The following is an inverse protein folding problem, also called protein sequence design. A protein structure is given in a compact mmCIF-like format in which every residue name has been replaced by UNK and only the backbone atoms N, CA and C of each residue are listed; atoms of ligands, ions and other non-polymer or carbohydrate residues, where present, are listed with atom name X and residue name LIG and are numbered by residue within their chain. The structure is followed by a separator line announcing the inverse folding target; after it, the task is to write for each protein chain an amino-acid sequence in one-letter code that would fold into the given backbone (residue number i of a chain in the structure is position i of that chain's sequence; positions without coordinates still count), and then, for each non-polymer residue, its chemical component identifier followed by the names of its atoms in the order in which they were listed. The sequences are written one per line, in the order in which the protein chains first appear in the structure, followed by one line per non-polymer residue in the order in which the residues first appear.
data_IF_092838806582
#
_entry.id   IF_092838806582
#
_cell.length_a   1.000
_cell.length_b   1.000
_cell.length_c   1.000
_cell.angle_alpha   90.00
_cell.angle_beta   90.00
_cell.angle_gamma   90.00
#
_symmetry.space_group_name_H-M   'P 1'
#
loop_
_entity.id
_entity.type
_entity.pdbx_description
1 polymer ?
#
# COMPACT_ATOMS: atom_id res chain seq x y z
N UNK A 1 4.00 11.80 35.36
CA UNK A 1 3.20 11.48 34.58
C UNK A 1 3.19 10.89 33.13
N UNK A 2 2.93 9.43 32.75
CA UNK A 2 3.55 8.86 31.80
C UNK A 2 3.33 9.58 30.24
N UNK A 3 4.43 9.64 29.64
CA UNK A 3 4.15 10.67 28.20
C UNK A 3 3.57 9.76 27.27
N UNK A 4 2.89 9.02 27.43
CA UNK A 4 2.22 7.97 26.50
C UNK A 4 0.93 7.61 26.86
N UNK A 5 0.32 7.43 25.84
CA UNK A 5 -1.09 7.23 26.28
C UNK A 5 -1.73 5.63 27.10
N UNK A 6 -2.17 5.62 27.79
CA UNK A 6 -2.29 4.68 29.05
C UNK A 6 -2.38 3.17 27.73
N UNK A 7 -2.20 2.19 28.60
CA UNK A 7 -2.61 0.80 28.02
C UNK A 7 -4.01 0.46 27.48
N UNK A 8 -3.71 -0.49 26.99
CA UNK A 8 -5.52 -0.58 26.47
C UNK A 8 -6.19 0.63 25.52
N UNK A 9 -5.58 1.77 25.19
CA UNK A 9 -6.19 2.82 24.38
C UNK A 9 -6.02 2.33 22.67
N UNK A 10 -6.45 2.97 22.04
CA UNK A 10 -6.13 3.10 20.32
C UNK A 10 -4.77 3.82 20.27
N UNK A 11 -4.86 4.55 20.72
CA UNK A 11 -3.46 5.78 20.46
C UNK A 11 -2.59 5.13 21.02
N UNK A 12 -2.36 4.11 22.22
CA UNK A 12 -1.53 3.56 22.45
C UNK A 12 -0.77 2.34 21.73
N UNK A 13 -1.73 1.57 20.92
CA UNK A 13 -1.88 0.26 20.68
C UNK A 13 -1.46 1.20 18.72
N UNK A 14 -1.82 2.07 18.20
CA UNK A 14 -1.42 2.91 17.20
C UNK A 14 0.13 3.00 16.80
N UNK A 15 0.54 3.53 18.68
CA UNK A 15 2.36 3.93 18.68
C UNK A 15 3.13 2.48 18.74
N UNK A 16 2.66 1.39 19.16
CA UNK A 16 3.44 0.31 19.83
C UNK A 16 3.18 -0.58 18.14
N UNK A 17 2.06 -0.70 17.75
CA UNK A 17 2.45 -1.30 16.54
C UNK A 17 3.12 0.12 15.24
N UNK A 18 3.05 0.62 15.16
CA UNK A 18 3.79 1.71 14.43
C UNK A 18 5.17 1.73 14.36
N UNK A 19 5.70 1.64 15.90
CA UNK A 19 6.65 1.50 16.47
C UNK A 19 7.53 0.48 16.15
N UNK A 20 6.52 -0.74 16.38
CA UNK A 20 7.33 -2.55 16.32
C UNK A 20 7.16 -2.42 14.80
N UNK A 21 6.46 -2.12 14.01
CA UNK A 21 6.44 -2.09 12.20
C UNK A 21 7.62 -1.39 11.59
N UNK A 22 8.52 0.10 12.31
CA UNK A 22 9.45 0.94 12.18
C UNK A 22 10.35 0.18 12.61
N UNK A 23 10.73 -0.78 13.97
CA UNK A 23 11.74 -1.20 14.47
C UNK A 23 12.02 -2.62 13.40
N UNK A 24 11.04 -3.19 12.68
CA UNK A 24 11.50 -4.14 11.13
C UNK A 24 12.22 -3.65 10.52
N UNK A 25 12.13 -2.70 10.28
CA UNK A 25 13.16 -1.91 9.33
C UNK A 25 14.47 -1.58 9.80
N UNK A 26 14.90 -1.42 11.12
CA UNK A 26 16.08 -1.42 11.64
C UNK A 26 16.93 -2.62 11.92
N UNK A 27 16.65 -3.57 11.67
CA UNK A 27 17.30 -5.14 12.22
C UNK A 27 17.66 -5.70 11.53
N UNK A 28 18.88 -5.72 11.29
CA UNK A 28 19.91 -5.59 10.43
C UNK A 28 19.80 -7.21 9.64
N UNK A 29 18.99 -8.46 9.97
CA UNK A 29 18.52 -9.28 9.87
C UNK A 29 17.21 -9.53 8.76
N UNK A 30 17.68 -8.32 7.66
CA UNK A 30 17.23 -8.22 6.27
C UNK A 30 15.69 -9.05 5.97
N UNK A 31 14.50 -8.70 6.29
CA UNK A 31 13.21 -8.91 5.25
C UNK A 31 13.19 -7.34 4.58
N UNK A 32 13.90 -6.60 4.63
CA UNK A 32 13.43 -5.04 4.25
C UNK A 32 14.96 -4.64 3.45
N UNK A 33 14.65 -4.18 2.40
CA UNK A 33 16.10 -3.38 2.00
C UNK A 33 15.43 -1.96 0.90
N UNK A 34 16.18 -1.08 1.27
CA UNK A 34 16.18 0.29 0.65
C UNK A 34 16.94 0.21 -0.42
N UNK A 35 16.31 0.83 -1.68
CA UNK A 35 17.39 1.10 -2.92
C UNK A 35 17.11 2.62 -3.27
N UNK A 36 18.42 3.28 -3.62
CA UNK A 36 18.63 4.71 -3.61
C UNK A 36 18.30 5.12 -5.74
N UNK A 37 17.01 5.19 -5.95
CA UNK A 37 16.76 5.68 -7.47
C UNK A 37 17.72 6.88 -7.64
N UNK A 38 18.43 6.35 -8.47
CA UNK A 38 19.49 7.37 -9.42
C UNK A 38 19.30 7.29 -10.95
N UNK A 39 18.87 8.45 -11.57
CA UNK A 39 19.35 9.96 -10.65
C UNK A 39 17.99 10.34 -9.99
N UNK A 40 18.54 10.81 -9.35
CA UNK A 40 17.09 11.34 -7.89
C UNK A 40 16.10 12.51 -8.62
N UNK A 41 14.50 12.14 -9.09
CA UNK A 41 13.72 12.98 -9.39
C UNK A 41 14.07 14.40 -8.42
N UNK A 42 13.12 15.42 -9.03
CA UNK A 42 12.47 16.56 -8.50
C UNK A 42 11.45 16.71 -9.20
N UNK A 43 10.53 17.40 -8.16
CA UNK A 43 9.25 17.91 -8.77
C UNK A 43 8.21 17.40 -8.13
N UNK A 44 6.67 17.55 -8.14
CA UNK A 44 5.53 16.93 -7.45
C UNK A 44 5.52 15.49 -7.48
N UNK A 45 5.74 14.89 -8.95
CA UNK A 45 5.86 13.55 -8.56
C UNK A 45 7.23 12.69 -8.54
N UNK A 46 7.88 13.47 -7.71
CA UNK A 46 9.29 12.43 -7.69
C UNK A 46 9.54 11.05 -7.48
N UNK A 47 8.46 10.98 -6.38
CA UNK A 47 7.98 9.84 -5.75
C UNK A 47 7.88 8.55 -6.63
N UNK A 48 7.19 8.73 -8.15
CA UNK A 48 6.37 8.07 -8.44
C UNK A 48 7.57 7.99 -9.64
N UNK A 49 8.34 8.84 -9.85
CA UNK A 49 9.16 9.04 -10.81
C UNK A 49 10.26 7.73 -10.71
N UNK A 50 10.86 8.00 -9.41
CA UNK A 50 11.77 7.10 -9.15
C UNK A 50 11.42 5.70 -8.85
N UNK A 51 10.50 5.33 -8.36
CA UNK A 51 10.04 3.79 -8.76
C UNK A 51 9.36 3.18 -9.81
N UNK A 52 8.76 4.04 -10.73
CA UNK A 52 8.96 3.69 -12.21
C UNK A 52 10.29 3.49 -12.77
N UNK A 53 11.30 4.12 -12.60
CA UNK A 53 12.85 4.43 -13.24
C UNK A 53 13.25 3.12 -12.40
N UNK A 54 13.13 3.07 -11.07
CA UNK A 54 13.60 1.72 -11.14
C UNK A 54 13.27 0.17 -11.09
N UNK A 55 11.69 0.19 -11.10
CA UNK A 55 11.17 -0.50 -11.94
C UNK A 55 11.18 -0.81 -13.43
N UNK A 56 11.63 0.21 -14.43
CA UNK A 56 12.11 -0.21 -15.82
C UNK A 56 13.49 -0.51 -16.02
N UNK A 57 14.53 -0.29 -14.62
CA UNK A 57 15.72 -0.82 -14.80
C UNK A 57 15.71 -2.69 -14.50
N UNK A 58 14.60 -2.80 -13.62
CA UNK A 58 14.98 -4.15 -12.98
C UNK A 58 13.21 -4.70 -12.69
N UNK A 59 12.55 -4.87 -13.51
CA UNK A 59 11.37 -5.28 -14.19
C UNK A 59 11.41 -7.09 -13.29
N UNK A 60 12.06 -7.34 -13.48
CA UNK A 60 11.91 -9.17 -13.16
C UNK A 60 12.40 -9.10 -11.17
N UNK A 61 12.49 -7.92 -11.14
CA UNK A 61 13.06 -8.35 -9.25
C UNK A 61 11.55 -7.73 -8.73
N UNK A 62 10.52 -7.51 -9.02
CA UNK A 62 9.47 -6.87 -8.60
C UNK A 62 8.04 -7.36 -9.08
N UNK A 63 7.65 -7.97 -8.02
CA UNK A 63 6.27 -8.43 -8.22
C UNK A 63 5.02 -7.39 -7.77
N UNK A 64 5.38 -6.56 -7.06
CA UNK A 64 4.37 -5.57 -6.59
C UNK A 64 5.06 -3.94 -6.51
N UNK A 65 4.74 -2.95 -7.38
CA UNK A 65 4.87 -1.67 -6.74
C UNK A 65 3.59 -1.00 -6.64
N UNK A 66 3.81 -0.48 -5.19
CA UNK A 66 2.85 -0.22 -4.48
C UNK A 66 2.53 1.80 -4.17
N UNK A 67 1.34 1.91 -4.43
CA UNK A 67 1.25 3.63 -4.71
C UNK A 67 -0.29 3.96 -4.76
N UNK A 68 -0.31 5.02 -4.54
CA UNK A 68 -2.08 5.69 -4.23
C UNK A 68 -2.21 6.08 -5.66
N UNK A 69 -1.04 6.99 -5.95
CA UNK A 69 -1.72 7.32 -6.83
C UNK A 69 -1.77 6.65 -8.42
N UNK A 70 -3.11 6.96 -9.22
CA UNK A 70 -3.40 6.09 -10.45
C UNK A 70 -2.78 5.90 -11.10
N UNK A 71 -1.90 7.13 -12.06
CA UNK A 71 -1.65 8.06 -13.04
C UNK A 71 -0.20 7.49 -12.94
N UNK A 72 0.50 7.33 -11.71
CA UNK A 72 1.97 6.27 -11.63
C UNK A 72 1.34 5.13 -11.49
N UNK A 73 0.68 4.49 -11.10
CA UNK A 73 0.27 2.91 -11.11
C UNK A 73 0.02 2.36 -12.74
N UNK A 74 -0.86 3.37 -13.59
CA UNK A 74 -1.28 2.93 -14.86
C UNK A 74 0.33 3.38 -15.52
N UNK A 75 1.03 3.99 -15.48
CA UNK A 75 2.58 4.21 -16.28
C UNK A 75 3.64 2.89 -15.54
N UNK A 76 3.32 2.51 -14.62
CA UNK A 76 3.98 1.30 -14.17
C UNK A 76 3.54 0.55 -14.84
N UNK A 77 2.21 -0.31 -14.86
CA UNK A 77 1.65 -1.16 -15.37
C UNK A 77 1.60 -1.44 -16.59
N UNK A 78 1.86 -0.43 -17.62
CA UNK A 78 2.45 -0.24 -18.76
C UNK A 78 3.73 -0.73 -18.93
N UNK A 79 4.86 -0.41 -18.22
CA UNK A 79 6.24 -0.89 -18.07
C UNK A 79 6.33 -2.61 -17.98
N UNK A 80 5.41 -3.21 -16.93
CA UNK A 80 4.99 -4.50 -16.34
C UNK A 80 4.22 -5.00 -17.76
N UNK A 81 2.98 -4.53 -18.21
CA UNK A 81 2.71 -5.65 -19.20
C UNK A 81 3.48 -5.40 -21.11
N UNK A 82 4.71 -4.57 -20.65
CA UNK A 82 5.08 -4.74 -22.33
C UNK A 82 6.51 -5.84 -21.98
N UNK A 83 6.86 -6.34 -21.00
CA UNK A 83 8.04 -6.98 -20.69
C UNK A 83 7.20 -8.55 -20.40
N UNK A 84 8.11 -9.09 -21.54
CA UNK A 84 7.44 -10.68 -21.82
C UNK A 84 7.41 -11.36 -20.08
N UNK A 85 8.39 -11.40 -19.39
CA UNK A 85 8.80 -11.99 -18.52
C UNK A 85 8.26 -11.59 -17.32
N UNK A 86 7.12 -11.13 -16.54
CA UNK A 86 7.19 -10.27 -15.74
C UNK A 86 5.83 -10.58 -15.18
N UNK A 87 5.27 -11.08 -13.88
CA UNK A 87 3.79 -10.91 -13.56
C UNK A 87 3.47 -9.57 -12.59
N UNK A 88 4.76 -8.41 -12.74
CA UNK A 88 4.69 -7.62 -12.12
C UNK A 88 3.41 -7.11 -12.17
N UNK A 89 2.88 -6.13 -10.68
CA UNK A 89 2.09 -5.32 -11.00
C UNK A 89 1.67 -3.95 -10.53
N UNK A 90 1.79 -2.53 -10.36
CA UNK A 90 1.17 -1.48 -9.64
C UNK A 90 -0.26 -1.97 -8.95
N UNK A 91 0.11 -1.69 -7.94
CA UNK A 91 -1.50 -1.67 -6.98
C UNK A 91 -1.62 -0.62 -5.87
N UNK A 92 -2.87 -0.19 -5.23
CA UNK A 92 -2.87 0.57 -4.52
C UNK A 92 -1.85 -0.16 -2.92
N UNK A 93 -2.26 0.98 -1.82
CA UNK A 93 -2.01 0.28 -0.61
C UNK A 93 -2.81 -0.51 0.02
N UNK A 94 -4.16 -0.42 -0.27
CA UNK A 94 -4.90 -1.71 -0.04
C UNK A 94 -4.60 -3.19 -0.50
N UNK A 95 -4.32 -3.10 -1.56
CA UNK A 95 -3.63 -4.69 -1.97
C UNK A 95 -2.69 -5.16 -0.82
N UNK A 96 -2.30 -4.35 0.03
CA UNK A 96 -1.02 -5.25 0.84
C UNK A 96 -1.92 -5.81 1.97
N UNK A 97 -3.47 -5.63 2.30
CA UNK A 97 -4.28 -6.11 2.98
C UNK A 97 -4.89 -7.51 2.36
N UNK A 98 -5.40 -7.17 1.28
CA UNK A 98 -5.49 -8.33 0.68
C UNK A 98 -4.24 -9.39 0.72
N UNK A 99 -2.83 -9.04 0.51
CA UNK A 99 -2.28 -10.23 0.61
C UNK A 99 -2.33 -10.96 1.58
N UNK A 100 -3.08 -10.50 3.34
CA UNK A 100 -3.52 -11.58 4.02
C UNK A 100 -4.34 -11.77 4.01
N UNK A 101 -5.21 -11.32 3.45
CA UNK A 101 -6.53 -12.20 3.42
C UNK A 101 -6.43 -13.43 2.12
N UNK A 102 -5.80 -12.89 1.02
CA UNK A 102 -5.31 -14.08 0.07
C UNK A 102 -4.44 -15.38 1.00
N UNK A 103 -3.58 -15.14 2.44
CA UNK A 103 -3.24 -15.84 2.84
C UNK A 103 -3.84 -16.99 4.23
N UNK A 104 -5.09 -16.28 4.01
CA UNK A 104 -6.17 -16.48 5.22
C UNK A 104 -5.94 -16.32 6.73
N UNK A 105 -4.45 -15.11 6.46
CA UNK A 105 -4.42 -14.39 7.78
C UNK A 105 -5.48 -13.68 8.77
N UNK A 106 -6.52 -13.40 8.20
CA UNK A 106 -7.52 -12.46 8.16
C UNK A 106 -9.07 -12.80 7.75
N UNK A 107 -10.37 -12.41 7.68
CA UNK A 107 -11.58 -12.84 7.30
C UNK A 107 -11.81 -11.21 6.51
N UNK A 108 -12.75 -11.72 5.97
CA UNK A 108 -13.05 -10.68 4.85
C UNK A 108 -13.78 -9.44 5.22
N UNK A 109 -14.64 -9.61 6.32
CA UNK A 109 -14.71 -8.52 7.17
C UNK A 109 -14.01 -7.78 8.04
N UNK A 110 -13.02 -8.14 8.44
CA UNK A 110 -11.59 -7.58 9.20
C UNK A 110 -10.74 -6.63 7.79
N UNK A 111 -10.57 -7.34 6.95
CA UNK A 111 -10.03 -6.75 5.52
C UNK A 111 -10.34 -5.85 4.90
N UNK A 112 -12.20 -5.66 4.91
CA UNK A 112 -12.68 -5.08 4.67
C UNK A 112 -12.91 -3.36 5.35
N UNK A 113 -13.21 -3.52 6.62
CA UNK A 113 -13.06 -2.65 7.83
C UNK A 113 -11.51 -2.11 7.45
N UNK A 114 -10.64 -2.96 7.48
CA UNK A 114 -9.12 -2.31 8.06
C UNK A 114 -8.75 -1.36 6.57
N UNK A 115 -9.21 -1.98 5.44
CA UNK A 115 -9.13 -0.76 4.15
C UNK A 115 -9.68 0.22 4.51
N UNK A 116 -10.90 0.24 4.81
CA UNK A 116 -12.25 1.41 5.15
C UNK A 116 -11.45 2.36 6.17
N UNK A 117 -10.76 1.64 7.32
CA UNK A 117 -9.92 2.77 8.55
C UNK A 117 -8.91 3.18 7.54
N UNK A 118 -7.99 2.55 7.06
CA UNK A 118 -6.84 3.04 5.69
C UNK A 118 -7.21 4.19 4.99
N UNK A 119 -8.42 4.01 4.34
CA UNK A 119 -8.81 5.01 3.57
C UNK A 119 -9.36 6.24 4.12
N UNK A 120 -9.89 6.26 5.16
CA UNK A 120 -10.54 7.02 5.98
C UNK A 120 -9.47 8.12 6.47
N UNK A 121 -8.10 6.87 7.51
CA UNK A 121 -6.53 8.10 8.21
C UNK A 121 -6.20 8.49 7.09
N UNK A 122 -6.07 8.08 5.83
CA UNK A 122 -4.68 8.74 4.69
C UNK A 122 -5.78 10.26 4.27
N UNK A 123 -7.73 10.05 4.46
CA UNK A 123 -7.97 11.32 3.93
C UNK A 123 -8.59 10.59 2.56
N UNK A 124 -7.96 9.82 1.85
CA UNK A 124 -8.10 8.83 0.67
C UNK A 124 -10.26 8.80 0.11
N UNK A 125 -10.67 9.64 0.65
CA UNK A 125 -12.23 9.54 0.43
C UNK A 125 -12.81 9.97 -0.86
N UNK A 126 -11.56 10.55 -2.06
CA UNK A 126 -12.17 10.91 -2.80
C UNK A 126 -13.04 10.01 -3.34
N UNK A 127 -14.10 10.05 -4.44
CA UNK A 127 -14.67 8.75 -5.32
C UNK A 127 -13.32 8.05 -6.22
N UNK A 128 -12.91 8.93 -6.75
CA UNK A 128 -11.50 8.28 -7.33
C UNK A 128 -10.45 7.70 -6.99
N UNK A 129 -9.93 8.37 -5.25
CA UNK A 129 -9.12 7.10 -4.65
C UNK A 129 -10.16 6.23 -4.58
N UNK A 130 -10.99 6.02 -4.40
CA UNK A 130 -11.61 4.67 -3.56
C UNK A 130 -11.92 4.03 -4.80
N UNK A 131 -11.93 4.31 -6.06
CA UNK A 131 -12.12 3.34 -6.99
C UNK A 131 -10.67 2.90 -7.21
N UNK A 132 -9.95 3.49 -7.40
CA UNK A 132 -8.59 3.50 -7.29
C UNK A 132 -7.58 2.23 -6.53
N UNK A 133 -8.31 2.47 -5.39
CA UNK A 133 -7.95 1.87 -3.88
C UNK A 133 -8.37 0.16 -4.00
N UNK A 134 -9.53 -0.21 -4.80
CA UNK A 134 -10.13 -1.11 -4.95
C UNK A 134 -10.03 -1.74 -6.46
N UNK A 135 -9.21 -1.09 -7.76
CA UNK A 135 -8.84 -1.87 -8.81
C UNK A 135 -8.37 -2.73 -8.98
N UNK A 136 -7.60 -3.44 -7.72
CA UNK A 136 -6.91 -4.82 -7.90
C UNK A 136 -7.28 -5.68 -6.95
N UNK A 137 -8.08 -5.36 -6.39
CA UNK A 137 -9.13 -6.33 -5.42
C UNK A 137 -10.47 -6.78 -5.20
N UNK A 138 -10.09 -8.18 -5.89
CA UNK A 138 -11.29 -8.57 -6.27
C UNK A 138 -12.50 -9.18 -5.03
N UNK A 139 -12.28 -8.48 -4.51
CA UNK A 139 -13.40 -8.51 -3.13
C UNK A 139 -14.48 -7.29 -2.57
N UNK A 140 -15.77 -8.01 -3.08
CA UNK A 140 -17.07 -6.81 -2.95
C UNK A 140 -17.04 -6.90 -1.25
N UNK A 141 -16.49 -5.73 -0.56
CA UNK A 141 -16.65 -4.32 0.47
C UNK A 141 -17.49 -4.29 0.64
N UNK A 142 -18.74 -4.17 -0.17
CA UNK A 142 -20.36 -3.19 -0.31
C UNK A 142 -20.73 -3.34 0.98
N UNK A 143 -21.15 -4.74 2.01
CA UNK A 143 -21.73 -5.33 2.80
C UNK A 143 -20.78 -4.51 4.49
N UNK A 144 -19.69 -4.42 4.26
CA UNK A 144 -18.97 -3.85 5.32
C UNK A 144 -18.36 -2.52 5.44
N UNK A 145 -18.48 -1.97 4.33
CA UNK A 145 -18.24 -0.03 4.55
C UNK A 145 -19.60 0.51 4.33
N UNK A 146 -19.52 1.59 4.96
CA UNK A 146 -20.54 2.58 4.43
C UNK A 146 -20.89 2.55 3.15
N UNK A 147 -21.34 3.72 2.61
CA UNK A 147 -21.72 3.88 1.47
C UNK A 147 -20.95 5.04 0.41
N UNK A 148 -20.76 5.57 1.68
CA UNK A 148 -19.46 6.65 1.21
C UNK A 148 -18.39 6.02 0.67
N UNK A 149 -17.57 4.67 0.67
CA UNK A 149 -16.49 4.70 0.61
C UNK A 149 -16.94 2.52 -0.39
N UNK A 150 -18.01 2.70 -0.87
CA UNK A 150 -18.30 1.86 -1.63
C UNK A 150 -18.58 1.90 -3.08
N UNK A 151 -18.26 3.43 -3.14
CA UNK A 151 -18.34 4.11 -4.39
C UNK A 151 -17.20 4.88 -4.98
#
# INVERSE_FOLDING_TARGET
MSEYAPDETRERWVHHGSKKAVDSFDDEETSFTTVACVPRPHGEDAGETSVKMEIEQHTELYRFAILMDAHGRQAINRIFGDADETTGKAVAPTFLLYLLLDEGKCTVAEFCQACGEMLRGEGWTGYQAIQAAWEAIPVDCSQYLPNDLVS
#
